data_IF_564747677305
#
_entry.id   IF_564747677305
#
_cell.length_a   1.000
_cell.length_b   1.000
_cell.length_c   1.000
_cell.angle_alpha   90.00
_cell.angle_beta   90.00
_cell.angle_gamma   90.00
#
_symmetry.space_group_name_H-M   'P 1'
#
loop_
_entity.id
_entity.type
_entity.pdbx_description
1 polymer ?
#
# COMPACT_ATOMS: atom_id res chain seq x y z
N UNK A 1 -18.52 29.05 6.36
CA UNK A 1 -17.87 28.52 7.78
C UNK A 1 -18.28 29.29 8.53
N UNK A 2 -19.75 28.71 9.42
CA UNK A 2 -19.77 29.27 10.91
C UNK A 2 -18.85 28.89 11.78
N UNK A 3 -18.28 29.84 12.73
CA UNK A 3 -17.32 29.71 13.46
C UNK A 3 -17.77 28.91 14.76
N UNK A 4 -19.35 28.94 14.89
CA UNK A 4 -20.28 27.66 15.72
C UNK A 4 -19.86 26.49 15.85
N UNK A 5 -19.78 25.68 14.60
CA UNK A 5 -19.96 24.61 14.17
C UNK A 5 -18.18 23.66 14.43
N UNK A 6 -17.42 24.76 14.32
CA UNK A 6 -16.34 23.96 14.26
C UNK A 6 -15.73 23.89 15.47
N UNK A 7 -16.00 24.33 16.47
CA UNK A 7 -16.18 24.92 18.05
C UNK A 7 -16.74 23.67 18.97
N UNK A 8 -18.12 23.04 18.13
CA UNK A 8 -18.25 22.14 18.63
C UNK A 8 -18.25 21.00 18.08
N UNK A 9 -17.49 20.72 17.36
CA UNK A 9 -17.12 19.47 16.76
C UNK A 9 -16.04 19.00 17.56
N UNK A 10 -15.30 20.09 18.20
CA UNK A 10 -13.99 20.10 18.62
C UNK A 10 -14.19 19.72 20.51
N UNK A 11 -15.07 20.66 20.57
CA UNK A 11 -15.51 20.16 22.20
C UNK A 11 -15.98 19.10 22.27
N UNK A 12 -17.28 18.34 21.12
CA UNK A 12 -17.90 16.71 21.18
C UNK A 12 -15.99 16.16 20.97
N UNK A 13 -15.35 16.55 20.67
CA UNK A 13 -13.76 15.66 20.42
C UNK A 13 -13.20 15.48 21.41
N UNK A 14 -13.11 16.87 22.39
CA UNK A 14 -12.38 17.02 23.62
C UNK A 14 -12.86 15.88 24.83
N UNK A 15 -14.82 15.90 24.64
CA UNK A 15 -15.41 15.60 25.74
C UNK A 15 -15.47 14.03 25.65
N UNK A 16 -15.58 13.01 23.54
CA UNK A 16 -15.46 11.89 24.00
C UNK A 16 -13.82 11.35 24.05
N UNK A 17 -12.42 12.36 24.08
CA UNK A 17 -11.37 11.23 24.44
C UNK A 17 -11.40 11.59 25.91
N UNK A 18 -11.84 12.65 26.54
CA UNK A 18 -11.33 12.32 28.29
C UNK A 18 -12.80 11.19 28.68
N UNK A 19 -13.58 11.34 28.21
CA UNK A 19 -14.68 9.84 28.44
C UNK A 19 -14.25 8.38 27.66
N UNK A 20 -13.45 8.43 26.50
CA UNK A 20 -13.02 7.32 26.21
C UNK A 20 -14.00 6.03 25.84
N UNK A 21 -15.02 7.02 25.55
CA UNK A 21 -16.41 5.95 25.35
C UNK A 21 -17.24 6.85 24.37
N UNK A 22 -18.10 6.20 24.05
CA UNK A 22 -19.00 7.38 22.89
C UNK A 22 -20.97 7.08 24.05
N UNK A 23 -21.09 8.49 24.32
CA UNK A 23 -22.06 8.48 25.34
C UNK A 23 -23.61 7.47 24.30
N UNK A 24 -24.84 6.84 25.05
CA UNK A 24 -25.44 6.13 24.49
C UNK A 24 -26.33 7.19 23.45
N UNK A 25 -26.93 7.97 24.39
CA UNK A 25 -27.29 9.15 23.59
C UNK A 25 -27.31 9.47 22.06
N UNK A 26 -25.92 9.06 21.52
CA UNK A 26 -25.24 9.65 20.42
C UNK A 26 -25.82 8.37 19.33
N UNK A 27 -26.00 6.48 19.91
CA UNK A 27 -25.80 5.40 19.14
C UNK A 27 -26.71 5.59 18.11
N UNK A 28 -28.26 6.35 18.14
CA UNK A 28 -29.23 6.40 17.08
C UNK A 28 -28.44 7.08 15.97
N UNK A 29 -27.82 8.16 16.60
CA UNK A 29 -27.63 9.34 15.23
C UNK A 29 -26.20 8.85 14.97
N UNK A 30 -25.45 8.31 15.49
CA UNK A 30 -24.14 7.49 14.85
C UNK A 30 -24.32 6.19 13.71
N UNK A 31 -25.52 5.76 14.11
CA UNK A 31 -25.78 4.07 13.34
C UNK A 31 -26.71 4.50 11.80
N UNK A 32 -27.31 5.83 12.12
CA UNK A 32 -27.69 6.33 10.84
C UNK A 32 -26.25 6.67 10.59
N UNK A 33 -26.08 8.03 10.48
CA UNK A 33 -24.92 8.50 9.48
C UNK A 33 -23.42 7.73 8.92
N UNK A 34 -23.61 6.57 10.02
CA UNK A 34 -22.32 5.37 9.53
C UNK A 34 -23.07 4.97 8.26
N UNK A 35 -24.07 4.42 8.05
CA UNK A 35 -25.17 3.91 7.22
C UNK A 35 -24.63 5.24 5.90
N UNK A 36 -25.19 6.38 5.90
CA UNK A 36 -24.72 7.49 4.71
C UNK A 36 -23.79 7.41 4.34
N UNK A 37 -22.21 7.03 5.60
CA UNK A 37 -21.35 7.14 4.87
C UNK A 37 -20.44 5.88 4.26
N UNK A 38 -21.02 4.33 4.36
CA UNK A 38 -20.63 3.40 4.51
C UNK A 38 -21.79 2.35 3.51
N UNK A 39 -22.47 2.99 3.26
CA UNK A 39 -23.28 2.09 2.65
C UNK A 39 -23.11 2.71 0.81
N UNK A 40 -22.72 1.76 0.07
CA UNK A 40 -22.57 1.99 -1.49
C UNK A 40 -23.93 2.84 -1.89
N UNK A 41 -24.23 3.80 -2.52
CA UNK A 41 -25.34 4.24 -3.36
C UNK A 41 -25.78 3.26 -4.68
N UNK A 42 -25.93 2.18 -4.85
CA UNK A 42 -26.05 1.33 -5.68
C UNK A 42 -27.05 1.65 -6.18
N UNK A 43 -28.18 2.68 -6.14
CA UNK A 43 -29.52 2.67 -6.30
C UNK A 43 -29.30 3.99 -7.49
N UNK A 44 -28.65 4.45 -8.34
CA UNK A 44 -28.68 4.97 -9.35
C UNK A 44 -29.39 4.78 -10.78
N UNK A 45 -29.87 3.19 -10.56
CA UNK A 45 -30.32 2.66 -11.45
C UNK A 45 -31.70 1.61 -11.39
N UNK A 46 -32.50 1.92 -10.78
CA UNK A 46 -33.91 1.96 -10.79
C UNK A 46 -35.07 3.11 -10.75
N UNK A 47 -34.64 3.80 -12.59
CA UNK A 47 -35.93 4.56 -12.91
C UNK A 47 -37.17 3.52 -12.88
N UNK A 48 -38.00 4.00 -11.30
CA UNK A 48 -39.18 3.51 -11.29
C UNK A 48 -39.87 5.20 -11.92
N UNK A 49 -40.85 4.12 -13.06
CA UNK A 49 -41.39 5.21 -13.71
C UNK A 49 -43.06 5.89 -12.19
N UNK A 50 -42.88 6.22 -11.95
CA UNK A 50 -43.22 7.06 -11.17
C UNK A 50 -42.72 8.01 -10.40
N UNK A 51 -43.64 9.78 -10.42
CA UNK A 51 -42.93 10.78 -10.10
C UNK A 51 -43.13 10.65 -8.24
N UNK A 52 -41.52 10.92 -7.94
CA UNK A 52 -41.28 10.96 -6.10
C UNK A 52 -41.57 12.18 -5.30
N UNK A 53 -42.22 11.93 -4.58
CA UNK A 53 -43.01 12.84 -3.61
C UNK A 53 -41.38 13.90 -3.68
N UNK A 54 -41.61 15.01 -3.47
CA UNK A 54 -40.89 16.28 -3.62
C UNK A 54 -40.14 16.47 -2.26
N UNK A 55 -40.27 15.13 -0.99
CA UNK A 55 -39.78 15.19 0.34
C UNK A 55 -38.78 14.05 -0.11
N UNK A 56 -39.28 12.91 -0.87
CA UNK A 56 -38.22 12.10 -0.97
C UNK A 56 -36.93 12.67 -1.77
N UNK A 57 -36.80 13.78 -2.64
CA UNK A 57 -36.10 14.26 -3.60
C UNK A 57 -35.38 15.32 -2.54
N UNK A 58 -35.29 16.00 -1.70
CA UNK A 58 -35.23 16.60 -0.90
C UNK A 58 -33.81 15.55 0.70
N UNK A 59 -34.73 14.71 0.56
CA UNK A 59 -33.67 14.04 1.99
C UNK A 59 -32.90 13.03 1.04
N UNK A 60 -32.81 12.60 -0.12
CA UNK A 60 -31.58 11.84 -0.88
C UNK A 60 -31.04 13.28 -1.19
N UNK A 61 -31.19 14.61 -1.79
CA UNK A 61 -30.54 15.36 -1.75
C UNK A 61 -29.15 15.47 -1.03
N UNK A 62 -29.85 15.60 0.37
CA UNK A 62 -29.56 15.91 1.58
C UNK A 62 -28.50 14.55 2.10
N UNK A 63 -28.67 13.15 1.93
CA UNK A 63 -27.88 12.16 1.86
C UNK A 63 -26.60 12.47 0.76
N UNK A 64 -27.00 12.43 -0.32
CA UNK A 64 -25.88 12.47 -1.09
C UNK A 64 -24.92 13.21 -0.58
N UNK A 65 -25.31 14.77 -0.59
CA UNK A 65 -24.30 15.67 0.04
C UNK A 65 -23.80 15.25 1.34
N UNK A 66 -24.47 14.97 2.51
CA UNK A 66 -23.79 14.29 3.59
C UNK A 66 -22.76 13.23 3.95
N UNK A 67 -23.37 12.18 2.71
CA UNK A 67 -21.71 11.42 2.28
C UNK A 67 -20.64 12.05 1.78
N UNK A 68 -20.47 12.91 0.58
CA UNK A 68 -19.67 13.45 0.08
C UNK A 68 -19.14 14.17 1.27
N UNK A 69 -19.65 14.86 2.15
CA UNK A 69 -18.77 15.28 3.88
C UNK A 69 -18.48 14.47 4.17
N UNK A 70 -18.55 13.49 4.80
CA UNK A 70 -18.84 12.18 5.48
C UNK A 70 -17.70 11.72 5.29
N UNK A 71 -17.30 11.02 3.86
CA UNK A 71 -16.54 10.45 3.41
C UNK A 71 -15.35 11.26 3.39
N UNK A 72 -15.29 12.94 2.45
CA UNK A 72 -14.11 13.26 3.30
C UNK A 72 -13.64 13.43 4.18
N UNK A 73 -14.27 13.75 5.42
CA UNK A 73 -14.08 13.77 6.68
C UNK A 73 -13.21 12.48 7.21
N UNK A 74 -13.56 11.31 6.71
CA UNK A 74 -12.80 9.97 6.62
C UNK A 74 -11.86 9.83 6.31
N UNK A 75 -11.57 10.19 5.34
CA UNK A 75 -10.36 10.45 4.22
C UNK A 75 -9.42 10.96 4.99
N UNK A 76 -9.49 12.39 5.00
CA UNK A 76 -8.61 13.22 5.73
C UNK A 76 -8.39 12.74 7.10
N UNK A 77 -9.05 12.91 8.05
CA UNK A 77 -8.92 12.25 9.54
C UNK A 77 -9.68 11.36 10.41
N UNK A 78 -9.77 10.13 10.17
CA UNK A 78 -10.73 9.00 10.89
C UNK A 78 -10.83 9.73 12.26
N UNK A 79 -9.79 10.46 13.08
CA UNK A 79 -10.62 10.68 14.26
C UNK A 79 -11.45 11.70 14.52
N UNK A 80 -11.42 12.72 13.51
CA UNK A 80 -11.88 13.80 14.13
C UNK A 80 -13.94 13.50 13.44
N UNK A 81 -13.57 12.03 12.84
CA UNK A 81 -15.06 11.58 11.63
C UNK A 81 -16.23 11.41 12.85
N UNK A 82 -16.33 10.37 13.88
CA UNK A 82 -17.26 10.12 15.34
C UNK A 82 -17.41 11.78 15.73
N UNK A 83 -16.61 12.59 16.14
CA UNK A 83 -17.03 14.21 16.64
C UNK A 83 -17.81 14.75 15.35
N UNK A 84 -17.64 14.69 14.31
CA UNK A 84 -17.94 15.27 13.15
C UNK A 84 -19.33 14.87 12.86
N UNK A 85 -19.86 13.25 12.92
CA UNK A 85 -20.54 12.89 12.57
C UNK A 85 -21.93 13.03 13.77
N UNK A 86 -20.85 12.95 14.67
CA UNK A 86 -22.41 13.55 15.87
C UNK A 86 -22.75 14.72 15.95
N UNK A 87 -21.78 16.33 15.88
CA UNK A 87 -22.00 17.36 15.75
C UNK A 87 -23.09 18.02 14.20
N UNK A 88 -22.62 17.27 13.15
CA UNK A 88 -22.84 17.82 11.91
C UNK A 88 -23.86 17.15 11.40
N UNK A 89 -25.08 17.24 11.09
CA UNK A 89 -26.37 16.42 10.27
C UNK A 89 -26.22 16.91 9.08
N UNK A 90 -26.76 15.47 8.52
CA UNK A 90 -27.10 15.69 6.56
C UNK A 90 -27.64 17.06 6.31
N UNK A 91 -28.46 17.80 7.29
CA UNK A 91 -28.95 19.11 6.90
C UNK A 91 -28.01 20.13 6.84
N UNK A 92 -27.15 20.23 7.47
CA UNK A 92 -26.27 21.23 7.98
C UNK A 92 -24.75 21.01 7.02
N UNK A 93 -24.60 20.12 6.55
CA UNK A 93 -23.72 19.07 5.04
C UNK A 93 -24.05 20.23 4.06
N UNK A 94 -25.19 20.79 3.45
CA UNK A 94 -25.42 21.37 2.79
C UNK A 94 -24.74 22.74 2.54
N UNK A 95 -24.91 23.28 3.68
CA UNK A 95 -24.11 24.65 3.81
C UNK A 95 -22.83 24.71 4.11
N UNK A 96 -22.10 23.63 4.72
CA UNK A 96 -21.37 23.50 5.85
C UNK A 96 -19.62 22.74 4.46
N UNK A 97 -18.77 23.57 4.71
CA UNK A 97 -17.42 23.76 3.98
C UNK A 97 -16.21 22.62 5.01
N UNK A 98 -16.53 21.56 3.71
CA UNK A 98 -15.81 20.78 4.19
C UNK A 98 -14.41 20.70 3.81
N UNK A 99 -14.09 21.68 2.84
CA UNK A 99 -12.13 21.42 2.23
C UNK A 99 -12.15 22.83 3.27
N UNK A 100 -12.63 23.48 3.34
CA UNK A 100 -12.11 24.54 4.48
C UNK A 100 -11.88 23.71 5.76
N UNK A 101 -12.87 22.84 5.93
CA UNK A 101 -12.70 22.58 7.76
C UNK A 101 -11.39 21.57 7.54
N UNK A 102 -11.40 20.87 6.27
CA UNK A 102 -10.27 19.95 6.62
C UNK A 102 -8.40 20.73 6.08
N UNK A 103 -8.69 21.75 5.59
CA UNK A 103 -7.88 22.57 5.17
C UNK A 103 -7.47 23.36 6.84
N UNK A 104 -8.33 23.79 7.50
CA UNK A 104 -7.88 24.06 8.72
C UNK A 104 -7.90 23.40 9.85
N UNK A 105 -7.87 22.33 9.66
CA UNK A 105 -7.91 20.92 10.58
C UNK A 105 -6.85 20.79 11.35
N UNK A 106 -6.44 21.09 12.71
CA UNK A 106 -4.82 20.49 13.05
C UNK A 106 -4.97 19.26 13.73
N UNK A 107 -4.46 18.21 13.00
CA UNK A 107 -4.52 16.78 13.25
C UNK A 107 -3.97 16.95 15.18
N UNK A 108 -5.02 16.27 15.33
CA UNK A 108 -5.04 16.15 17.00
C UNK A 108 -4.60 14.93 17.51
N UNK A 109 -4.45 14.72 18.91
CA UNK A 109 -4.15 12.99 19.59
C UNK A 109 -4.98 12.06 19.11
N UNK A 110 -5.13 10.51 19.14
CA UNK A 110 -6.17 9.84 18.84
C UNK A 110 -6.96 9.65 19.93
N UNK A 111 -8.10 9.25 19.69
CA UNK A 111 -9.26 9.14 20.77
C UNK A 111 -9.12 8.06 21.28
N UNK A 112 -8.80 7.09 21.91
CA UNK A 112 -8.41 5.83 23.13
C UNK A 112 -10.07 5.15 23.07
N UNK A 113 -10.60 5.19 22.29
CA UNK A 113 -11.94 4.60 22.84
C UNK A 113 -11.79 3.14 23.39
N UNK A 114 -12.72 2.30 23.82
CA UNK A 114 -12.93 1.48 24.92
C UNK A 114 -13.34 -0.11 24.17
N UNK A 115 -13.70 -0.72 24.83
CA UNK A 115 -13.91 -2.03 23.62
C UNK A 115 -15.10 -2.34 23.64
N UNK A 116 -16.47 -1.52 24.67
CA UNK A 116 -17.81 -1.18 24.70
C UNK A 116 -18.12 -0.30 23.58
N UNK A 117 -17.31 0.61 23.38
CA UNK A 117 -17.59 1.46 22.22
C UNK A 117 -17.19 0.79 20.70
N UNK A 118 -16.10 -0.39 20.58
CA UNK A 118 -15.64 -1.08 19.65
C UNK A 118 -17.00 -1.79 19.41
N UNK A 119 -17.30 -2.68 20.25
CA UNK A 119 -18.21 -3.71 20.05
C UNK A 119 -19.56 -2.95 19.71
N UNK A 120 -19.90 -1.65 19.97
CA UNK A 120 -21.07 -1.06 19.54
C UNK A 120 -21.19 -0.78 18.01
N UNK A 121 -19.71 -0.48 17.94
CA UNK A 121 -19.85 -0.33 15.95
C UNK A 121 -19.88 -1.42 15.36
N UNK A 122 -19.18 -2.47 15.76
CA UNK A 122 -19.24 -3.45 14.92
C UNK A 122 -20.07 -4.44 14.97
N UNK A 123 -21.23 -4.11 16.22
CA UNK A 123 -22.76 -4.78 15.99
C UNK A 123 -23.81 -3.59 15.34
N UNK A 124 -23.19 -2.51 15.27
CA UNK A 124 -24.37 -1.85 14.48
C UNK A 124 -24.19 -1.87 13.06
N UNK A 125 -22.71 -1.87 12.99
CA UNK A 125 -22.32 -2.56 11.34
C UNK A 125 -22.79 -3.90 10.91
N UNK A 126 -22.83 -4.85 11.45
CA UNK A 126 -23.27 -6.15 10.94
C UNK A 126 -24.69 -5.62 11.17
N UNK A 127 -25.51 -5.39 11.58
CA UNK A 127 -27.04 -5.39 11.72
C UNK A 127 -27.43 -4.10 10.59
N UNK A 128 -26.55 -3.25 10.77
CA UNK A 128 -27.04 -2.15 9.24
C UNK A 128 -26.39 -2.78 8.03
N UNK A 129 -25.42 -3.97 7.40
CA UNK A 129 -24.86 -5.01 6.67
C UNK A 129 -24.18 -3.43 5.77
N UNK A 130 -23.27 -3.03 6.89
CA UNK A 130 -22.13 -2.27 6.84
C UNK A 130 -20.77 -2.29 6.98
N UNK A 131 -20.70 -3.67 7.78
CA UNK A 131 -19.37 -4.23 8.22
C UNK A 131 -18.09 -4.79 7.30
N UNK A 132 -18.42 -5.04 6.12
CA UNK A 132 -17.68 -5.21 4.89
C UNK A 132 -17.57 -4.51 4.17
N UNK A 133 -17.73 -2.67 4.31
CA UNK A 133 -17.64 -1.93 3.82
C UNK A 133 -16.36 -0.92 3.89
N UNK A 134 -15.39 -1.03 2.54
CA UNK A 134 -14.37 -0.41 3.01
C UNK A 134 -13.97 1.15 3.96
N UNK A 135 -15.08 1.98 4.05
CA UNK A 135 -14.97 3.08 4.50
C UNK A 135 -15.50 2.81 6.26
N UNK A 136 -16.26 1.29 6.45
CA UNK A 136 -16.24 1.07 7.84
C UNK A 136 -14.86 0.42 8.44
N UNK A 137 -14.47 -0.49 7.56
CA UNK A 137 -13.31 -1.29 8.00
C UNK A 137 -11.86 -0.35 8.12
N UNK A 138 -11.93 1.01 7.47
CA UNK A 138 -10.80 1.76 7.47
C UNK A 138 -11.45 2.49 8.99
N UNK A 139 -12.81 3.04 8.92
CA UNK A 139 -12.85 3.87 10.58
C UNK A 139 -12.29 2.91 11.64
N UNK A 140 -12.94 1.41 11.53
CA UNK A 140 -12.83 0.47 12.84
C UNK A 140 -11.06 0.31 12.61
N UNK A 141 -9.96 0.15 11.73
CA UNK A 141 -8.62 0.22 12.10
C UNK A 141 -8.09 1.85 12.99
N UNK A 142 -8.41 2.63 12.16
CA UNK A 142 -8.03 4.54 13.10
C UNK A 142 -8.25 3.92 14.24
N UNK A 143 -9.65 3.93 14.68
CA UNK A 143 -9.80 3.92 15.99
C UNK A 143 -9.71 2.98 17.24
N UNK A 144 -9.17 1.86 16.79
CA UNK A 144 -8.82 0.80 16.95
C UNK A 144 -7.46 -0.10 16.49
N UNK A 145 -6.49 0.66 16.52
CA UNK A 145 -5.49 0.10 15.84
C UNK A 145 -4.75 -1.05 16.05
N UNK A 146 -4.39 -1.55 15.01
CA UNK A 146 -3.81 -3.60 15.68
C UNK A 146 -2.56 -3.26 15.99
N UNK A 147 -1.89 -3.49 17.34
CA UNK A 147 -0.93 -2.95 17.67
C UNK A 147 0.46 -3.87 17.26
N UNK A 148 0.13 -4.42 15.64
CA UNK A 148 1.08 -5.49 15.69
C UNK A 148 1.93 -4.75 14.64
N UNK A 149 3.31 -4.88 15.44
CA UNK A 149 4.67 -4.67 14.11
C UNK A 149 4.16 -5.17 12.96
N UNK A 150 5.34 -4.41 11.91
CA UNK A 150 5.37 -4.56 10.66
C UNK A 150 5.97 -5.91 10.90
N UNK A 151 5.95 -6.87 9.90
CA UNK A 151 6.65 -8.24 10.21
C UNK A 151 7.86 -8.03 9.60
N UNK A 152 8.92 -8.76 10.22
CA UNK A 152 10.42 -8.43 9.49
C UNK A 152 10.70 -9.67 9.41
N UNK A 153 11.72 -9.83 8.46
CA UNK A 153 12.34 -11.48 8.30
C UNK A 153 13.85 -11.31 8.39
N UNK A 154 15.14 -12.60 9.10
CA UNK A 154 15.97 -12.35 8.55
C UNK A 154 16.43 -12.34 7.42
N UNK A 155 15.82 -12.66 6.76
CA UNK A 155 16.65 -11.99 4.78
C UNK A 155 16.39 -10.70 4.73
N UNK A 156 15.56 -9.60 5.38
CA UNK A 156 15.76 -8.37 5.06
C UNK A 156 17.52 -7.46 6.07
N UNK A 157 17.91 -8.61 6.98
CA UNK A 157 19.22 -8.28 7.80
C UNK A 157 19.69 -9.56 7.09
N UNK A 158 21.31 -9.95 8.17
CA UNK A 158 22.33 -10.56 8.02
C UNK A 158 21.85 -11.79 8.40
N UNK A 159 21.15 -11.93 8.81
CA UNK A 159 20.40 -13.33 9.51
C UNK A 159 19.91 -14.90 8.88
N UNK A 160 20.76 -14.90 7.33
CA UNK A 160 20.26 -15.83 6.24
C UNK A 160 21.12 -16.37 5.64
N UNK A 161 20.83 -17.61 4.91
CA UNK A 161 21.52 -17.64 3.64
C UNK A 161 21.19 -17.52 2.58
N UNK A 162 22.37 -17.28 1.73
CA UNK A 162 21.99 -16.82 0.13
C UNK A 162 23.13 -18.17 -0.58
N UNK A 163 21.41 -18.23 -1.45
CA UNK A 163 21.70 -19.13 -2.76
C UNK A 163 21.61 -18.10 -3.60
N UNK A 164 22.93 -18.63 -4.93
CA UNK A 164 23.49 -18.47 -5.84
C UNK A 164 23.49 -19.17 -7.22
N UNK A 165 23.28 -19.33 -8.13
CA UNK A 165 23.17 -19.82 -9.13
C UNK A 165 21.89 -20.78 -10.11
N UNK A 166 21.00 -19.97 -9.97
CA UNK A 166 19.57 -20.20 -10.22
C UNK A 166 19.36 -21.00 -11.89
N UNK A 167 18.63 -22.46 -11.95
CA UNK A 167 18.91 -22.77 -13.70
C UNK A 167 18.12 -22.30 -14.12
N UNK A 168 18.30 -21.81 -15.33
CA UNK A 168 17.36 -20.96 -16.63
C UNK A 168 16.26 -21.43 -16.67
N UNK A 169 16.39 -22.53 -16.83
CA UNK A 169 14.89 -23.49 -16.94
C UNK A 169 14.11 -23.38 -15.94
N UNK A 170 14.35 -23.48 -14.51
CA UNK A 170 13.65 -23.28 -13.42
C UNK A 170 13.33 -21.91 -13.22
N UNK A 171 13.92 -20.62 -13.47
CA UNK A 171 13.29 -19.28 -13.43
C UNK A 171 12.03 -19.22 -14.30
N UNK A 172 12.45 -19.97 -15.50
CA UNK A 172 11.19 -19.65 -16.61
C UNK A 172 9.85 -20.34 -16.06
N UNK A 173 10.33 -21.40 -15.20
CA UNK A 173 9.02 -22.59 -15.02
C UNK A 173 8.45 -21.50 -13.50
N UNK A 174 8.82 -21.05 -12.92
CA UNK A 174 8.66 -20.76 -11.31
C UNK A 174 8.42 -19.44 -11.61
N UNK A 175 9.01 -17.92 -12.30
CA UNK A 175 8.45 -16.59 -12.50
C UNK A 175 7.80 -16.59 -13.94
N UNK A 176 8.02 -17.61 -14.63
CA UNK A 176 7.22 -17.17 -15.99
C UNK A 176 8.12 -16.47 -17.22
N UNK A 177 7.60 -16.73 -18.41
CA UNK A 177 7.99 -16.54 -19.50
C UNK A 177 8.72 -14.68 -19.67
N UNK A 178 7.90 -13.62 -18.89
CA UNK A 178 8.46 -12.34 -19.15
C UNK A 178 9.15 -11.98 -18.46
N UNK A 179 9.64 -12.76 -17.02
CA UNK A 179 10.69 -12.47 -16.18
C UNK A 179 11.93 -12.83 -16.49
N UNK A 180 11.50 -14.58 -17.38
CA UNK A 180 12.76 -15.51 -17.48
C UNK A 180 13.49 -14.51 -18.84
N UNK A 181 12.75 -13.53 -19.76
CA UNK A 181 12.95 -13.36 -20.43
C UNK A 181 14.19 -11.45 -20.08
N UNK A 182 13.61 -11.31 -19.38
CA UNK A 182 14.03 -9.62 -18.49
C UNK A 182 15.56 -9.95 -17.87
N UNK A 183 15.49 -11.72 -17.08
CA UNK A 183 16.37 -12.07 -16.44
C UNK A 183 17.61 -12.28 -17.89
N UNK A 184 17.27 -12.97 -18.92
CA UNK A 184 18.49 -12.82 -20.19
C UNK A 184 18.61 -11.72 -20.28
N UNK A 185 18.32 -10.95 -20.06
CA UNK A 185 18.97 -9.53 -20.81
C UNK A 185 19.44 -8.76 -19.47
N UNK A 186 19.74 -9.27 -18.42
CA UNK A 186 20.37 -8.49 -17.27
C UNK A 186 21.69 -8.42 -17.31
N UNK A 187 22.49 -7.38 -16.89
CA UNK A 187 23.43 -6.68 -17.11
C UNK A 187 24.46 -7.93 -16.12
N UNK A 188 24.07 -8.53 -15.38
CA UNK A 188 24.83 -10.35 -14.60
C UNK A 188 24.93 -11.06 -15.87
N UNK A 189 23.31 -11.42 -16.34
CA UNK A 189 23.28 -12.58 -17.35
C UNK A 189 24.02 -12.28 -18.80
N UNK A 190 24.34 -10.83 -19.06
CA UNK A 190 25.18 -10.45 -20.29
C UNK A 190 26.12 -10.99 -20.22
N UNK A 191 27.23 -10.65 -19.16
CA UNK A 191 28.43 -10.86 -18.66
C UNK A 191 28.70 -12.29 -18.79
N UNK A 192 27.43 -13.01 -17.84
CA UNK A 192 27.86 -14.63 -17.52
C UNK A 192 28.17 -15.30 -19.07
N UNK A 193 27.24 -14.96 -20.17
CA UNK A 193 27.11 -15.39 -21.47
C UNK A 193 28.54 -15.40 -22.36
N UNK A 194 28.93 -13.70 -22.15
CA UNK A 194 30.27 -13.45 -22.36
C UNK A 194 30.91 -14.32 -22.79
N UNK A 195 31.57 -14.53 -21.00
CA UNK A 195 32.29 -15.92 -20.30
C UNK A 195 32.39 -17.11 -20.96
N UNK A 196 30.79 -17.48 -21.07
CA UNK A 196 30.30 -18.96 -21.52
C UNK A 196 28.96 -19.01 -21.61
N UNK A 197 28.77 -19.12 -23.03
CA UNK A 197 27.84 -19.11 -23.48
C UNK A 197 26.47 -20.03 -23.52
N UNK A 198 26.98 -21.20 -23.27
CA UNK A 198 26.52 -22.70 -22.32
C UNK A 198 25.95 -22.81 -21.30
N UNK A 199 26.31 -21.56 -20.52
CA UNK A 199 25.95 -21.58 -18.42
C UNK A 199 24.56 -22.02 -18.78
N UNK A 200 23.94 -23.01 -18.36
CA UNK A 200 22.52 -23.53 -17.75
C UNK A 200 21.92 -22.53 -16.50
N UNK A 201 22.83 -22.26 -15.94
CA UNK A 201 22.87 -21.28 -14.44
C UNK A 201 23.30 -19.73 -14.67
N UNK A 202 22.66 -19.13 -13.42
CA UNK A 202 23.17 -17.40 -13.80
C UNK A 202 22.66 -17.54 -12.57
N UNK A 203 23.54 -16.21 -11.85
CA UNK A 203 23.60 -14.96 -10.66
C UNK A 203 22.71 -14.01 -10.98
N UNK A 204 22.00 -14.09 -11.72
CA UNK A 204 21.12 -12.64 -11.93
C UNK A 204 19.60 -13.09 -11.20
N UNK A 205 19.15 -14.12 -10.40
CA UNK A 205 18.29 -14.68 -9.30
C UNK A 205 19.63 -15.51 -8.28
N UNK A 206 19.33 -14.88 -7.54
CA UNK A 206 20.09 -15.40 -5.85
C UNK A 206 18.25 -15.10 -4.65
N UNK A 207 18.70 -15.87 -4.00
CA UNK A 207 17.32 -16.38 -3.00
C UNK A 207 18.03 -16.12 -1.74
N UNK A 208 17.20 -15.48 -0.45
CA UNK A 208 17.77 -15.45 0.80
C UNK A 208 16.63 -16.09 1.23
N UNK A 209 17.19 -17.36 2.23
CA UNK A 209 16.09 -17.64 2.83
C UNK A 209 16.89 -17.52 4.63
N UNK A 210 15.86 -17.49 5.46
CA UNK A 210 16.45 -16.87 7.30
C UNK A 210 16.82 -18.13 7.72
N UNK A 211 17.51 -17.76 8.63
CA UNK A 211 18.03 -18.68 9.17
C UNK A 211 17.01 -19.62 10.46
N UNK A 212 15.74 -18.29 10.93
CA UNK A 212 15.03 -18.82 11.81
C UNK A 212 13.66 -19.79 10.82
N UNK A 213 13.35 -20.35 11.10
CA UNK A 213 12.14 -21.36 11.12
C UNK A 213 10.63 -21.06 10.89
N UNK A 214 9.98 -20.53 10.04
CA UNK A 214 9.03 -20.25 9.59
C UNK A 214 8.93 -18.70 9.32
N UNK A 215 9.87 -17.86 8.57
CA UNK A 215 10.25 -16.49 8.53
C UNK A 215 10.09 -16.48 6.89
N UNK A 216 9.35 -15.53 6.17
CA UNK A 216 9.32 -15.22 4.99
C UNK A 216 11.03 -15.11 4.29
N UNK A 217 11.37 -16.01 2.98
CA UNK A 217 12.51 -15.68 1.98
C UNK A 217 12.43 -14.08 1.35
N UNK A 218 13.34 -13.86 1.08
CA UNK A 218 13.26 -13.06 -0.44
C UNK A 218 14.20 -13.21 -1.38
N UNK A 219 13.78 -13.51 -2.84
CA UNK A 219 14.17 -14.11 -3.73
C UNK A 219 14.83 -12.16 -4.36
N UNK A 220 15.81 -12.24 -5.10
CA UNK A 220 16.23 -11.17 -5.84
C UNK A 220 16.52 -11.49 -7.29
N UNK A 221 15.67 -10.69 -8.48
CA UNK A 221 15.67 -11.03 -9.55
C UNK A 221 16.79 -9.36 -10.53
N UNK A 222 17.53 -9.44 -10.95
CA UNK A 222 18.30 -8.56 -11.57
C UNK A 222 18.02 -8.51 -13.06
N UNK A 223 17.25 -7.28 -13.70
CA UNK A 223 16.20 -7.68 -14.89
C UNK A 223 17.02 -6.33 -15.90
N UNK A 224 16.76 -6.76 -17.20
CA UNK A 224 16.93 -6.12 -18.38
C UNK A 224 15.76 -5.18 -18.23
N UNK A 225 15.45 -3.98 -19.13
CA UNK A 225 13.93 -3.82 -19.78
C UNK A 225 13.71 -3.37 -17.90
N UNK A 226 14.22 -2.23 -16.89
CA UNK A 226 14.25 -2.66 -15.70
C UNK A 226 12.92 -1.78 -15.88
N UNK A 227 12.78 -0.38 -16.35
CA UNK A 227 11.74 0.43 -16.25
C UNK A 227 10.42 0.24 -16.94
N UNK A 228 10.47 -0.50 -17.83
CA UNK A 228 8.91 -1.23 -18.48
C UNK A 228 8.42 -1.77 -17.76
N UNK A 229 8.95 -3.16 -16.54
CA UNK A 229 8.60 -3.70 -15.34
C UNK A 229 8.60 -2.74 -14.19
N UNK A 230 9.12 -2.02 -14.36
CA UNK A 230 8.64 -0.19 -13.18
C UNK A 230 7.63 -0.19 -13.44
N UNK A 231 6.97 0.74 -14.91
CA UNK A 231 5.86 0.89 -14.98
C UNK A 231 4.56 -0.09 -14.82
N UNK A 232 5.07 -1.16 -14.86
CA UNK A 232 3.82 -2.19 -14.74
C UNK A 232 3.35 -2.48 -13.24
N UNK A 233 4.52 -3.16 -12.77
CA UNK A 233 4.40 -3.30 -11.57
C UNK A 233 4.26 -1.49 -10.30
N UNK A 234 4.61 -0.83 -10.52
CA UNK A 234 4.51 0.35 -9.84
C UNK A 234 4.17 1.45 -11.09
N UNK A 235 2.94 1.65 -11.22
CA UNK A 235 2.86 2.53 -12.43
C UNK A 235 2.57 4.20 -11.93
N UNK A 236 2.09 4.21 -10.67
CA UNK A 236 2.06 5.66 -10.16
C UNK A 236 3.76 6.35 -9.77
N UNK A 237 4.41 5.76 -9.07
CA UNK A 237 6.05 5.62 -8.81
C UNK A 237 6.74 5.85 -9.82
N UNK A 238 6.59 4.74 -11.29
CA UNK A 238 7.37 5.14 -12.17
C UNK A 238 6.97 6.48 -13.11
N UNK A 239 5.91 7.43 -13.29
CA UNK A 239 5.57 8.29 -13.50
C UNK A 239 6.16 9.30 -12.44
N UNK A 240 6.38 9.11 -11.03
CA UNK A 240 7.56 10.30 -10.86
C UNK A 240 8.54 9.73 -11.16
N UNK A 241 9.30 8.91 -11.30
CA UNK A 241 10.84 8.46 -11.65
C UNK A 241 10.69 9.24 -12.98
N UNK A 242 10.16 8.81 -14.01
CA UNK A 242 9.70 9.29 -15.41
C UNK A 242 10.31 11.30 -15.27
N UNK A 243 9.66 11.32 -14.52
CA UNK A 243 9.48 12.91 -14.82
C UNK A 243 10.98 13.44 -13.24
N UNK A 244 11.61 13.31 -12.81
CA UNK A 244 13.20 13.11 -12.21
C UNK A 244 14.11 12.66 -13.20
N UNK A 245 13.53 11.85 -13.79
CA UNK A 245 14.98 11.44 -14.90
C UNK A 245 14.83 12.44 -15.68
N UNK A 246 13.57 13.19 -16.15
CA UNK A 246 13.06 13.80 -17.29
C UNK A 246 14.06 15.47 -17.04
N UNK A 247 13.64 15.45 -16.02
CA UNK A 247 14.24 17.02 -15.21
C UNK A 247 15.86 17.07 -15.24
N UNK A 248 16.69 15.41 -14.71
CA UNK A 248 17.75 15.58 -14.70
C UNK A 248 18.25 15.61 -16.52
N UNK A 249 17.80 15.50 -17.14
CA UNK A 249 18.18 15.69 -18.47
C UNK A 249 18.77 16.90 -18.84
N UNK A 250 17.86 18.00 -18.25
CA UNK A 250 17.96 19.56 -18.58
C UNK A 250 19.10 20.21 -17.38
N UNK A 251 19.49 20.04 -16.86
CA UNK A 251 20.54 20.68 -15.75
C UNK A 251 22.23 20.50 -16.42
N UNK A 252 22.62 21.35 -16.80
CA UNK A 252 23.93 21.42 -16.74
C UNK A 252 24.51 21.95 -15.65
N UNK A 253 25.58 21.06 -14.78
CA UNK A 253 25.92 21.29 -13.54
C UNK A 253 25.25 21.58 -12.46
N UNK A 254 25.11 20.61 -11.50
CA UNK A 254 24.82 20.94 -9.70
C UNK A 254 25.44 19.61 -9.35
N UNK A 255 26.97 19.52 -9.02
CA UNK A 255 27.45 19.22 -8.07
C UNK A 255 26.99 19.66 -6.66
N UNK A 256 26.26 18.34 -5.70
CA UNK A 256 25.94 18.34 -4.25
C UNK A 256 26.08 17.42 -4.05
N UNK A 257 27.60 17.13 -3.16
CA UNK A 257 28.04 16.16 -2.34
C UNK A 257 27.33 16.62 -0.78
N UNK A 258 27.65 15.06 -0.22
CA UNK A 258 27.11 15.39 1.15
C UNK A 258 26.19 14.02 1.54
N UNK A 259 26.07 12.93 2.38
CA UNK A 259 26.97 12.08 2.74
C UNK A 259 26.45 10.88 3.40
N UNK A 260 26.45 9.73 3.40
CA UNK A 260 26.73 9.05 4.31
C UNK A 260 27.60 7.89 4.01
N UNK A 261 28.10 7.80 4.79
CA UNK A 261 29.71 6.99 4.34
C UNK A 261 29.83 5.21 5.23
N UNK A 262 29.71 4.40 4.43
CA UNK A 262 30.69 3.35 4.57
C UNK A 262 30.30 2.15 3.43
N UNK A 263 31.81 2.08 3.14
CA UNK A 263 32.19 0.83 2.61
C UNK A 263 33.09 1.36 2.04
N UNK A 264 34.32 1.53 2.50
CA UNK A 264 36.02 1.30 1.98
C UNK A 264 36.62 -0.12 1.70
N UNK A 265 36.87 -0.28 0.90
CA UNK A 265 38.43 -1.18 0.36
C UNK A 265 37.87 -2.46 -0.99
N UNK A 266 38.18 -1.54 -2.14
CA UNK A 266 38.33 -1.97 -3.44
C UNK A 266 39.06 -0.78 -3.84
N UNK A 267 40.68 -0.99 -4.11
CA UNK A 267 41.47 -0.09 -5.50
C UNK A 267 41.28 -0.46 -6.22
N UNK A 268 41.33 0.67 -7.22
CA UNK A 268 41.09 0.44 -9.32
C UNK A 268 39.97 1.36 -9.90
N UNK A 269 40.36 2.11 -10.43
CA UNK A 269 40.23 2.95 -11.55
C UNK A 269 38.63 4.28 -11.04
N UNK A 270 39.08 5.10 -11.16
CA UNK A 270 37.57 5.96 -11.52
C UNK A 270 36.80 6.39 -12.36
N UNK A 271 36.09 5.37 -12.83
CA UNK A 271 35.19 6.08 -13.45
C UNK A 271 34.29 6.06 -12.79
N UNK A 272 33.17 7.62 -12.98
CA UNK A 272 32.40 8.01 -12.17
C UNK A 272 31.04 7.41 -12.51
N UNK A 273 30.83 6.41 -12.35
CA UNK A 273 29.74 5.71 -12.20
C UNK A 273 28.58 6.10 -11.27
N UNK A 274 27.16 6.62 -11.97
CA UNK A 274 26.24 7.44 -10.90
C UNK A 274 25.67 6.05 -10.35
N UNK A 275 25.43 5.50 -9.11
CA UNK A 275 25.25 4.35 -8.96
C UNK A 275 24.05 4.87 -7.89
N UNK A 276 23.20 5.71 -8.03
CA UNK A 276 22.28 6.35 -7.38
C UNK A 276 21.05 5.14 -8.05
N UNK A 277 20.49 4.79 -7.50
CA UNK A 277 18.74 4.31 -7.84
C UNK A 277 18.03 4.63 -7.35
N UNK A 278 16.67 5.46 -7.98
CA UNK A 278 15.56 4.91 -7.26
C UNK A 278 15.11 3.55 -6.33
N UNK A 279 14.72 3.66 -5.08
CA UNK A 279 13.68 2.38 -4.63
C UNK A 279 11.96 2.43 -4.72
N UNK A 280 11.42 1.87 -5.18
CA UNK A 280 9.79 1.91 -5.78
C UNK A 280 9.63 0.21 -4.85
N UNK A 281 8.01 0.93 -3.83
CA UNK A 281 7.39 0.45 -3.24
C UNK A 281 5.99 0.10 -3.16
N UNK A 282 5.32 -0.46 -2.99
CA UNK A 282 3.99 -0.43 -3.40
C UNK A 282 3.43 -1.08 -4.69
N UNK A 283 4.02 -2.30 -5.01
CA UNK A 283 3.33 -2.59 -6.38
C UNK A 283 2.02 -3.32 -6.11
N UNK A 284 1.42 -3.37 -7.20
CA UNK A 284 0.20 -2.93 -7.36
C UNK A 284 -0.57 -5.14 -7.46
N UNK A 285 -1.34 -5.19 -6.91
CA UNK A 285 -1.57 -6.43 -6.68
C UNK A 285 -1.89 -7.51 -7.92
N UNK A 286 -3.01 -6.37 -8.82
CA UNK A 286 -3.03 -6.42 -10.40
C UNK A 286 -2.40 -6.80 -11.11
N UNK A 287 -1.25 -6.22 -11.18
CA UNK A 287 0.26 -6.08 -11.81
C UNK A 287 1.23 -7.12 -11.88
N UNK A 288 1.04 -7.54 -10.04
CA UNK A 288 1.84 -8.39 -9.66
C UNK A 288 1.73 -10.34 -10.92
N UNK A 289 0.02 -9.93 -10.45
CA UNK A 289 -0.62 -11.17 -11.33
C UNK A 289 -0.25 -11.14 -12.69
N UNK A 290 -0.03 -9.97 -13.62
CA UNK A 290 0.20 -9.94 -15.16
C UNK A 290 1.91 -10.15 -15.13
N UNK A 291 2.36 -9.77 -14.55
CA UNK A 291 3.95 -9.72 -14.50
C UNK A 291 4.53 -11.30 -14.21
N UNK A 292 4.00 -12.02 -13.17
CA UNK A 292 4.02 -12.81 -12.45
C UNK A 292 3.77 -14.06 -12.69
N UNK A 293 4.08 -15.18 -12.67
CA UNK A 293 3.32 -17.01 -12.71
C UNK A 293 2.58 -16.48 -11.70
N UNK A 294 1.07 -17.49 -11.76
CA UNK A 294 0.23 -17.93 -10.17
C UNK A 294 1.25 -18.08 -9.47
N UNK A 295 2.21 -19.23 -9.18
CA UNK A 295 2.67 -19.36 -8.45
C UNK A 295 3.48 -18.82 -7.49
N UNK A 296 4.16 -17.59 -8.40
CA UNK A 296 4.76 -16.06 -7.51
C UNK A 296 3.61 -15.44 -7.02
N UNK A 297 2.57 -15.07 -7.05
CA UNK A 297 1.31 -14.06 -6.97
C UNK A 297 0.65 -15.06 -5.51
N UNK A 298 1.04 -16.60 -5.40
CA UNK A 298 0.50 -17.57 -4.47
C UNK A 298 1.88 -17.40 -3.23
N UNK A 299 3.05 -17.17 -3.93
CA UNK A 299 4.14 -17.66 -2.92
C UNK A 299 3.68 -16.06 -1.96
N UNK A 300 3.61 -15.00 -2.77
CA UNK A 300 3.38 -12.91 -2.56
C UNK A 300 2.66 -13.57 -1.35
N UNK A 301 1.00 -13.71 -1.93
CA UNK A 301 -0.11 -13.90 -1.04
C UNK A 301 -0.04 -14.51 0.51
N UNK A 302 0.67 -15.66 0.42
CA UNK A 302 1.11 -16.50 1.77
C UNK A 302 2.28 -16.06 2.58
N UNK A 303 2.73 -15.06 2.28
CA UNK A 303 3.56 -13.99 2.89
C UNK A 303 3.63 -13.84 4.07
N UNK A 304 4.05 -13.61 5.30
CA UNK A 304 3.38 -12.76 6.40
C UNK A 304 3.31 -11.14 6.58
N UNK A 305 4.13 -10.74 5.27
CA UNK A 305 4.04 -9.42 5.56
C UNK A 305 2.78 -8.70 4.37
N UNK A 306 2.19 -9.59 3.45
CA UNK A 306 1.37 -9.42 2.53
C UNK A 306 -0.08 -9.78 3.62
N UNK A 307 -0.08 -10.59 4.85
CA UNK A 307 -0.67 -11.48 5.28
C UNK A 307 -0.95 -9.93 6.35
N UNK A 308 -0.21 -9.28 6.59
CA UNK A 308 -0.07 -7.82 7.74
C UNK A 308 -0.58 -6.62 7.01
N UNK A 309 -0.11 -6.24 5.50
CA UNK A 309 -0.30 -5.75 5.12
C UNK A 309 -1.95 -5.26 4.82
N UNK A 310 -2.98 -6.51 4.74
CA UNK A 310 -4.12 -7.04 4.22
C UNK A 310 -4.90 -6.38 5.49
N UNK A 311 -4.67 -6.70 6.46
CA UNK A 311 -5.11 -6.72 7.86
C UNK A 311 -5.02 -5.23 8.30
N UNK A 312 -3.47 -4.49 8.08
CA UNK A 312 -3.42 -3.56 8.77
C UNK A 312 -3.62 -2.51 7.59
N UNK A 313 -3.18 -2.65 6.53
CA UNK A 313 -2.88 -1.62 5.56
C UNK A 313 -4.01 -1.16 4.21
N UNK A 314 -4.87 -2.37 4.28
CA UNK A 314 -5.97 -2.20 3.26
C UNK A 314 -5.52 -1.71 2.26
N UNK A 315 -4.87 -1.95 1.75
CA UNK A 315 -3.72 -1.52 0.30
C UNK A 315 -4.67 -2.51 -0.59
N UNK A 316 -4.59 -2.16 -1.93
CA UNK A 316 -4.29 -2.73 -3.25
C UNK A 316 -3.19 -3.17 -3.60
N UNK A 317 -2.14 -2.84 -2.95
CA UNK A 317 -0.65 -2.69 -2.98
C UNK A 317 0.55 -3.74 -2.19
N UNK A 318 1.47 -3.61 -2.46
CA UNK A 318 2.42 -4.80 -1.13
C UNK A 318 3.56 -4.34 -1.35
N UNK A 319 4.56 -4.17 -0.41
CA UNK A 319 5.83 -4.26 -0.17
C UNK A 319 5.96 -5.47 -0.48
N UNK A 320 5.62 -6.42 -0.48
CA UNK A 320 6.11 -7.92 -1.01
C UNK A 320 6.89 -7.67 -2.01
N UNK A 321 6.89 -6.86 -3.21
CA UNK A 321 7.71 -6.52 -4.16
C UNK A 321 7.88 -5.22 -4.11
N UNK A 322 9.20 -4.91 -3.96
CA UNK A 322 10.13 -3.75 -4.21
C UNK A 322 10.89 -3.77 -5.71
N UNK A 323 10.79 -2.59 -5.94
CA UNK A 323 12.55 -2.16 -7.04
C UNK A 323 13.20 -1.44 -6.75
N UNK A 324 14.66 -2.00 -7.12
CA UNK A 324 15.54 -0.55 -7.03
C UNK A 324 15.99 -0.72 -8.90
N UNK A 325 15.90 1.15 -9.04
CA UNK A 325 15.84 1.13 -10.25
C UNK A 325 16.89 2.05 -10.61
N UNK A 326 18.21 1.72 -10.80
CA UNK A 326 19.77 2.55 -11.44
C UNK A 326 19.34 3.84 -12.26
N UNK A 327 19.59 4.93 -12.07
CA UNK A 327 19.54 6.34 -12.74
C UNK A 327 20.04 5.90 -14.63
N UNK A 328 21.47 5.38 -14.38
CA UNK A 328 22.47 5.27 -15.27
C UNK A 328 21.23 4.28 -16.49
N UNK A 329 21.82 5.04 -17.74
CA UNK A 329 21.35 4.24 -19.24
C UNK A 329 22.41 3.18 -19.45
N UNK A 330 22.18 1.71 -19.86
CA UNK A 330 20.72 1.40 -19.73
C UNK A 330 20.24 1.17 -18.44
N UNK A 331 19.05 1.58 -18.01
CA UNK A 331 18.87 1.35 -17.09
C UNK A 331 18.55 -0.24 -16.16
N UNK A 332 19.17 -0.33 -15.21
CA UNK A 332 19.23 -1.41 -14.59
C UNK A 332 18.63 -1.87 -13.68
N UNK A 333 17.81 -2.87 -13.22
CA UNK A 333 16.86 -3.31 -12.09
C UNK A 333 16.92 -4.18 -11.30
N UNK A 334 16.80 -4.28 -9.93
CA UNK A 334 16.30 -5.35 -8.98
C UNK A 334 15.66 -5.59 -8.55
N UNK A 335 14.58 -6.89 -9.40
CA UNK A 335 13.57 -6.37 -8.53
C UNK A 335 13.57 -7.61 -6.93
N UNK A 336 12.99 -7.77 -5.57
CA UNK A 336 12.80 -7.72 -4.80
C UNK A 336 11.41 -8.70 -4.33
N UNK A 337 11.66 -9.87 -4.39
CA UNK A 337 10.27 -10.77 -3.65
C UNK A 337 10.39 -11.41 -2.73
N UNK A 338 9.71 -11.07 -1.82
CA UNK A 338 8.98 -11.02 0.09
C UNK A 338 8.12 -12.34 -0.49
N UNK A 339 8.07 -13.83 -0.05
CA UNK A 339 7.44 -14.52 -0.17
C UNK A 339 7.23 -15.93 1.01
N UNK A 340 6.17 -15.88 1.60
CA UNK A 340 5.96 -17.26 2.33
C UNK A 340 7.01 -18.49 2.40
N UNK A 341 7.09 -19.06 3.70
CA UNK A 341 8.26 -19.91 4.17
C UNK A 341 7.89 -21.05 3.40
N UNK A 342 6.70 -21.80 3.47
CA UNK A 342 6.61 -22.66 2.77
C UNK A 342 7.04 -22.80 1.18
N UNK A 343 6.53 -22.01 0.19
CA UNK A 343 6.97 -21.75 -1.05
C UNK A 343 8.35 -21.56 -1.50
N UNK A 344 8.91 -20.45 -0.53
CA UNK A 344 10.47 -20.33 -0.34
C UNK A 344 11.39 -21.70 -0.45
N UNK A 345 10.64 -22.67 0.17
CA UNK A 345 11.14 -23.77 0.37
C UNK A 345 11.60 -24.57 -1.14
N UNK A 346 10.06 -24.51 -1.22
CA UNK A 346 10.31 -25.40 -2.65
C UNK A 346 10.89 -24.66 -4.02
N UNK A 347 10.64 -23.68 -3.70
CA UNK A 347 11.39 -22.32 -4.72
C UNK A 347 12.92 -22.95 -5.05
N UNK A 348 13.46 -22.90 -3.92
CA UNK A 348 14.68 -22.64 -3.54
C UNK A 348 15.38 -24.27 -4.16
N UNK A 349 14.72 -25.03 -3.65
CA UNK A 349 15.13 -26.78 -4.18
C UNK A 349 14.47 -26.82 -5.82
N UNK A 350 13.83 -26.12 -6.37
CA UNK A 350 13.90 -26.06 -7.54
C UNK A 350 14.46 -25.30 -8.62
N UNK A 351 15.06 -23.98 -8.07
CA UNK A 351 16.07 -23.15 -8.63
C UNK A 351 17.71 -23.36 -8.67
N UNK A 352 17.83 -24.27 -7.39
CA UNK A 352 19.40 -24.71 -6.96
C UNK A 352 19.27 -26.29 -6.48
N UNK A 353 18.40 -27.25 -6.81
CA UNK A 353 18.59 -28.64 -6.70
C UNK A 353 18.64 -29.57 -7.34
#
# INVERSE_FOLDING_TARGET
>A
MKAYHMSSIYRTRDDLRDCGTIPVENYETIAERLVITCKRHTDHRRRRKGGRAPQDLRTKYQESKAQKSYSKVLEDDPHIFIPFIIDISPRICESFDVSKFCETHIERQEIGFDEKTKSFLEETARRKGIDESLPFKKLMRFLFPLRTPRPITGAETQDHYAYYLAELTSIRNFFGDRIYEAVKTSATRIKENDLNPERTTTESVWTKIPRADNEDAIVHLDVGGAFELASDLFPQASQMVSSALSTHRFAPGSSALQADADLSEIPGALNEYDNAYFTLHGASDLAISSVFSQRVSTAIANSQLKYWEKQVLLLETTDCVTMKLWRSQPQHGVISLRIGFFMSTLMANSLYG
#
